data_IF_479003705442
#
_entry.id   IF_479003705442
#
_cell.length_a   1.000
_cell.length_b   1.000
_cell.length_c   1.000
_cell.angle_alpha   90.00
_cell.angle_beta   90.00
_cell.angle_gamma   90.00
#
_symmetry.space_group_name_H-M   'P 1'
#
loop_
_entity.id
_entity.type
_entity.pdbx_description
1 polymer ?
#
# COMPACT_ATOMS: atom_id res chain seq x y z
N UNK A 1 7.25 -10.87 1.59
CA UNK A 1 7.16 -9.36 1.31
C UNK A 1 7.06 -9.31 0.03
N UNK A 2 5.65 -9.66 -0.31
CA UNK A 2 6.25 -9.58 -2.11
C UNK A 2 4.60 -8.65 -2.05
N UNK A 3 4.45 -7.76 -2.87
CA UNK A 3 4.14 -6.42 -3.49
C UNK A 3 2.52 -7.30 -5.02
N UNK A 4 1.71 -7.14 -4.83
CA UNK A 4 0.99 -7.88 -6.13
C UNK A 4 0.17 -6.17 -5.94
N UNK A 5 -0.28 -5.85 -7.43
CA UNK A 5 -1.19 -4.43 -7.51
C UNK A 5 -1.90 -5.41 -8.79
N UNK A 6 -3.35 -4.89 -8.00
CA UNK A 6 -4.93 -5.13 -8.95
C UNK A 6 -5.17 -4.12 -9.26
N UNK A 7 -5.72 -3.86 -10.59
CA UNK A 7 -6.61 -3.51 -11.89
C UNK A 7 -5.67 -2.04 -11.69
N UNK A 8 -4.45 -2.13 -12.31
CA UNK A 8 -3.39 -0.96 -11.65
C UNK A 8 -3.80 0.51 -12.95
N UNK A 9 -4.66 -0.22 -13.98
CA UNK A 9 -5.41 0.94 -14.75
C UNK A 9 -6.30 1.75 -14.48
N UNK A 10 -6.84 1.47 -13.17
CA UNK A 10 -8.38 2.46 -12.01
C UNK A 10 -7.01 3.52 -11.25
N UNK A 11 -5.77 3.33 -11.56
CA UNK A 11 -5.13 4.29 -10.61
C UNK A 11 -5.56 6.13 -11.13
N UNK A 12 -5.96 6.37 -12.30
CA UNK A 12 -6.45 7.49 -12.31
C UNK A 12 -7.75 7.92 -11.64
N UNK A 13 -8.39 6.89 -11.46
CA UNK A 13 -10.21 6.65 -10.96
C UNK A 13 -9.84 7.12 -9.47
N UNK A 14 -8.82 5.67 -8.76
CA UNK A 14 -8.79 5.78 -7.68
C UNK A 14 -7.88 7.27 -7.03
N UNK A 15 -7.32 7.92 -7.30
CA UNK A 15 -6.79 8.97 -7.30
C UNK A 15 -7.67 10.43 -7.52
N UNK A 16 -8.85 10.08 -7.89
CA UNK A 16 -10.11 10.85 -7.71
C UNK A 16 -11.11 10.77 -6.67
N UNK A 17 -10.77 9.84 -5.64
CA UNK A 17 -11.58 9.49 -4.54
C UNK A 17 -11.21 10.51 -3.59
N UNK A 18 -12.11 11.20 -3.17
CA UNK A 18 -12.94 12.10 -1.80
C UNK A 18 -12.40 11.57 -0.78
N UNK A 19 -12.24 10.65 -0.64
CA UNK A 19 -12.10 10.17 0.77
C UNK A 19 -10.63 10.06 1.01
N UNK A 20 -9.98 10.21 0.15
CA UNK A 20 -8.51 9.88 0.00
C UNK A 20 -7.43 11.05 0.12
N UNK A 21 -6.60 11.27 1.24
CA UNK A 21 -6.59 12.80 1.72
C UNK A 21 -4.94 12.52 0.94
N UNK A 22 -4.62 13.45 -0.10
CA UNK A 22 -3.00 13.84 -0.94
C UNK A 22 -2.09 12.94 -0.57
N UNK A 23 -1.81 13.09 0.83
CA UNK A 23 -0.66 11.93 1.34
C UNK A 23 -1.31 10.64 0.64
N UNK A 24 -2.40 9.92 0.82
CA UNK A 24 -3.06 8.86 0.77
C UNK A 24 -3.17 8.59 -0.51
N UNK A 25 -3.12 9.07 -1.47
CA UNK A 25 -3.09 9.26 -2.81
C UNK A 25 -1.46 9.38 -3.21
N UNK A 26 -0.45 9.78 -2.68
CA UNK A 26 1.17 9.76 -2.56
C UNK A 26 1.64 8.33 -2.47
N UNK A 27 0.97 7.84 -1.30
CA UNK A 27 1.27 6.53 -1.04
C UNK A 27 0.82 5.42 -1.90
N UNK A 28 -0.60 5.61 -2.53
CA UNK A 28 -0.94 4.30 -3.44
C UNK A 28 -0.07 4.34 -4.34
N UNK A 29 0.09 5.72 -5.63
CA UNK A 29 0.51 5.75 -6.50
C UNK A 29 1.80 5.68 -6.75
N UNK A 30 2.72 5.57 -5.68
CA UNK A 30 4.15 5.19 -5.17
C UNK A 30 4.36 3.43 -4.96
N UNK A 31 2.95 2.88 -4.65
CA UNK A 31 3.04 0.89 -4.46
C UNK A 31 2.36 0.74 -5.76
N UNK A 32 1.78 1.04 -6.57
CA UNK A 32 1.37 0.53 -7.74
C UNK A 32 2.48 1.32 -8.73
N UNK A 33 2.87 2.26 -8.86
CA UNK A 33 4.08 2.57 -9.98
C UNK A 33 5.32 2.11 -9.54
N UNK A 34 5.64 2.04 -8.29
CA UNK A 34 6.93 1.02 -7.66
C UNK A 34 6.48 -0.60 -8.34
N UNK A 35 5.61 -1.07 -7.85
CA UNK A 35 5.51 -2.74 -8.15
C UNK A 35 6.31 -3.38 -9.39
N UNK A 36 6.57 -2.76 -10.37
CA UNK A 36 7.64 -2.97 -11.47
C UNK A 36 9.21 -3.76 -10.81
N UNK A 37 8.93 -5.00 -9.76
CA UNK A 37 10.49 -5.43 -9.37
C UNK A 37 10.65 -4.89 -8.19
N UNK A 38 10.22 -4.26 -7.58
CA UNK A 38 10.94 -3.63 -6.01
C UNK A 38 10.01 -4.20 -4.87
N UNK A 39 10.62 -4.78 -3.64
CA UNK A 39 10.13 -5.47 -2.50
C UNK A 39 9.58 -3.71 -1.99
N UNK A 40 8.48 -3.86 -1.61
CA UNK A 40 8.17 -2.75 -1.01
C UNK A 40 7.95 -3.03 0.73
N UNK A 41 8.13 -2.06 1.27
CA UNK A 41 8.10 -1.83 2.88
C UNK A 41 7.55 -0.63 3.65
N UNK A 42 6.74 -0.59 5.09
CA UNK A 42 6.43 0.62 5.46
C UNK A 42 8.06 1.08 6.04
N UNK A 43 9.11 0.17 6.01
CA UNK A 43 10.74 0.81 6.11
C UNK A 43 10.56 2.07 4.79
N UNK A 44 10.71 1.40 3.21
CA UNK A 44 10.87 1.67 2.38
C UNK A 44 10.23 3.36 1.67
N UNK A 45 8.81 2.76 2.54
CA UNK A 45 7.45 4.03 1.90
C UNK A 45 7.90 5.37 2.91
N UNK A 46 8.80 4.98 4.49
CA UNK A 46 9.57 6.40 4.98
C UNK A 46 10.33 6.70 4.77
N UNK A 47 11.53 6.17 4.49
CA UNK A 47 12.91 6.72 3.67
C UNK A 47 12.55 7.20 2.33
N UNK A 48 11.60 6.80 1.99
CA UNK A 48 11.63 7.40 0.48
C UNK A 48 10.46 8.28 0.16
N UNK A 49 9.88 8.81 1.22
CA UNK A 49 8.83 10.02 1.47
C UNK A 49 9.71 10.87 2.06
N UNK A 50 9.00 12.46 1.83
CA UNK A 50 9.22 13.63 2.78
C UNK A 50 8.78 14.13 4.04
N UNK A 51 7.42 13.07 4.09
CA UNK A 51 6.88 12.64 4.81
C UNK A 51 7.21 12.28 6.50
N UNK A 52 6.93 12.55 7.59
CA UNK A 52 7.00 11.34 8.83
C UNK A 52 6.42 10.17 8.84
N UNK A 53 7.35 9.28 9.70
CA UNK A 53 6.81 8.38 10.11
C UNK A 53 4.67 8.22 9.97
N UNK A 54 4.92 9.15 11.24
CA UNK A 54 3.52 9.00 11.54
C UNK A 54 2.60 9.41 10.38
N UNK A 55 2.21 10.13 9.63
CA UNK A 55 2.23 10.23 8.19
C UNK A 55 2.05 9.34 7.33
N UNK A 56 3.21 8.73 6.70
CA UNK A 56 3.16 7.12 6.11
C UNK A 56 2.12 6.31 6.64
N UNK A 57 2.43 5.92 8.04
CA UNK A 57 1.56 5.08 8.80
C UNK A 57 -0.12 5.21 8.54
N UNK A 58 -0.50 6.44 8.75
CA UNK A 58 -2.11 7.12 8.90
C UNK A 58 -2.04 7.23 7.13
N UNK A 59 -1.65 6.86 6.26
CA UNK A 59 -1.56 7.28 4.87
C UNK A 59 -2.27 5.36 4.64
N UNK A 60 -1.09 4.86 4.74
CA UNK A 60 -1.27 3.19 4.67
C UNK A 60 -2.33 2.75 5.52
N UNK A 61 -2.76 3.25 6.56
CA UNK A 61 -4.24 2.80 7.94
C UNK A 61 -5.42 3.41 6.46
N UNK A 62 -5.16 4.57 6.37
CA UNK A 62 -6.68 5.03 5.38
C UNK A 62 -6.84 3.97 4.13
N UNK A 63 -5.72 3.59 3.56
CA UNK A 63 -5.63 2.66 2.05
C UNK A 63 -6.23 1.47 2.79
N UNK A 64 -6.17 0.98 4.01
CA UNK A 64 -6.17 -0.14 4.10
C UNK A 64 -8.10 -0.27 4.53
N UNK A 65 -8.59 1.13 5.20
CA UNK A 65 -9.95 1.82 5.44
C UNK A 65 -10.61 1.87 4.20
N UNK A 66 -10.04 1.92 3.39
CA UNK A 66 -11.10 2.48 1.93
C UNK A 66 -11.02 0.92 1.35
N UNK A 67 -10.19 0.26 1.44
CA UNK A 67 -10.06 -1.02 0.58
C UNK A 67 -9.12 -1.47 -0.69
N UNK A 68 -8.23 0.05 -0.50
CA UNK A 68 -6.91 0.19 -1.80
C UNK A 68 -5.72 -0.83 -1.14
N UNK A 69 -5.69 -1.21 0.26
CA UNK A 69 -4.70 -1.69 0.15
C UNK A 69 -5.06 -2.96 1.45
N UNK A 70 -4.46 -4.10 1.48
CA UNK A 70 -5.01 -5.44 2.26
C UNK A 70 -3.19 -5.82 2.36
N UNK A 71 -2.77 -5.95 3.37
CA UNK A 71 -1.99 -6.56 4.44
C UNK A 71 -1.86 -7.76 4.83
N UNK A 72 -1.55 -8.70 4.56
CA UNK A 72 -1.71 -10.60 5.08
C UNK A 72 -0.26 -11.13 5.37
N UNK A 73 -0.30 -11.51 6.59
CA UNK A 73 0.87 -11.51 7.65
C UNK A 73 1.03 -13.37 7.16
N UNK A 74 2.10 -13.59 6.95
CA UNK A 74 2.64 -15.18 6.45
C UNK A 74 2.83 -15.26 8.05
N UNK A 75 2.52 -16.59 8.23
CA UNK A 75 3.39 -17.02 9.48
C UNK A 75 4.26 -18.32 8.84
N UNK A 76 5.36 -18.53 9.17
CA UNK A 76 6.32 -20.12 8.87
C UNK A 76 5.37 -21.18 9.78
N UNK A 77 5.77 -22.57 9.61
CA UNK A 77 5.39 -23.86 10.63
C UNK A 77 5.44 -23.45 11.62
N UNK A 78 6.35 -22.78 11.70
CA UNK A 78 6.49 -22.94 13.91
C UNK A 78 5.63 -22.01 14.40
N UNK A 79 5.01 -21.27 13.64
CA UNK A 79 4.00 -20.06 14.15
C UNK A 79 5.50 -17.91 13.69
N UNK A 80 6.22 -18.36 13.56
CA UNK A 80 6.87 -16.85 13.81
C UNK A 80 6.63 -16.16 12.13
N UNK A 81 6.60 -14.98 12.91
CA UNK A 81 6.61 -14.14 11.91
C UNK A 81 7.22 -14.44 10.59
N UNK A 82 7.10 -14.98 9.23
CA UNK A 82 7.94 -14.53 8.35
C UNK A 82 7.70 -13.55 7.09
N UNK A 83 7.11 -13.17 6.86
CA UNK A 83 6.45 -11.94 5.80
C UNK A 83 4.83 -11.61 5.55
N UNK A 84 5.08 -10.22 5.23
CA UNK A 84 3.72 -9.65 5.04
C UNK A 84 3.76 -9.51 3.53
N UNK A 85 2.23 -9.74 3.32
CA UNK A 85 1.85 -9.57 1.23
C UNK A 85 1.16 -8.28 1.38
N UNK A 86 1.62 -7.32 0.66
CA UNK A 86 0.81 -6.36 0.36
C UNK A 86 0.29 -6.32 -0.78
N UNK A 87 -1.31 -6.60 -1.31
CA UNK A 87 -2.24 -6.58 -2.16
C UNK A 87 -2.82 -4.84 -2.31
N UNK A 88 -2.69 -4.31 -3.13
CA UNK A 88 -2.92 -2.97 -3.69
C UNK A 88 -3.76 -2.82 -5.06
N UNK A 89 -5.36 -2.78 -4.63
CA UNK A 89 -6.93 -2.85 -5.30
C UNK A 89 -7.07 -1.48 -5.54
N UNK A 90 -6.64 -1.11 -6.94
CA UNK A 90 -7.22 0.42 -7.31
C UNK A 90 -8.28 0.58 -7.78
N UNK A 91 -9.67 -0.85 -7.70
CA UNK A 91 -10.81 -0.31 -7.58
C UNK A 91 -11.81 -0.63 -6.15
N UNK A 92 -10.71 -0.34 -4.95
CA UNK A 92 -11.13 0.22 -3.72
C UNK A 92 -12.19 -0.94 -3.44
N UNK A 93 -12.12 -2.30 -3.30
CA UNK A 93 -13.03 -3.15 -2.98
C UNK A 93 -12.63 -4.11 -2.73
N UNK A 94 -10.93 -4.02 -1.41
CA UNK A 94 -10.20 -5.18 -0.79
C UNK A 94 -11.11 -4.98 0.49
#
# INVERSE_FOLDING_TARGET
MTLKVLNAQQLPTALEDSRLKNRDKGVLSTLVLTAFGKKVTENYLIEHSNDGRTTVRSAISNLEKYGYLFRERERNETGTYESTNWIVDCSGKV
#
